data_IF_119424529386
#
_entry.id   IF_119424529386
#
_cell.length_a   1.000
_cell.length_b   1.000
_cell.length_c   1.000
_cell.angle_alpha   90.00
_cell.angle_beta   90.00
_cell.angle_gamma   90.00
#
_symmetry.space_group_name_H-M   'P 1'
#
loop_
_entity.id
_entity.type
_entity.pdbx_description
1 polymer ?
#
# COMPACT_ATOMS: atom_id res chain seq x y z
N UNK A 1 -20.56 0.23 28.07
CA UNK A 1 -20.38 0.01 26.65
C UNK A 1 -19.44 0.87 25.75
N UNK A 2 -18.21 0.09 25.41
CA UNK A 2 -17.17 1.48 24.95
C UNK A 2 -17.55 1.26 23.78
N UNK A 3 -18.17 2.66 23.58
CA UNK A 3 -18.00 3.19 21.82
C UNK A 3 -16.67 4.24 21.63
N UNK A 4 -16.13 2.95 21.03
CA UNK A 4 -14.29 4.06 20.65
C UNK A 4 -14.89 4.57 19.46
N UNK A 5 -14.25 5.93 19.25
CA UNK A 5 -14.33 6.88 18.21
C UNK A 5 -13.74 6.59 17.62
N UNK A 6 -12.99 6.48 16.08
CA UNK A 6 -12.16 6.56 15.01
C UNK A 6 -11.22 7.62 15.72
N UNK A 7 -11.26 8.58 15.83
CA UNK A 7 -9.98 9.38 16.26
C UNK A 7 -9.58 8.80 17.45
N UNK A 8 -9.70 7.91 18.42
CA UNK A 8 -9.24 7.44 19.39
C UNK A 8 -8.51 5.81 19.11
N UNK A 9 -8.72 5.43 17.86
CA UNK A 9 -8.33 4.10 17.21
C UNK A 9 -7.23 5.00 16.31
N UNK A 10 -7.09 5.85 15.91
CA UNK A 10 -6.19 6.91 14.89
C UNK A 10 -5.09 7.23 16.06
N UNK A 11 -5.67 7.81 17.04
CA UNK A 11 -4.69 7.92 18.39
C UNK A 11 -3.80 6.83 18.19
N UNK A 12 -3.98 5.58 18.94
CA UNK A 12 -3.49 4.59 19.41
C UNK A 12 -3.00 3.52 18.42
N UNK A 13 -3.24 3.78 17.17
CA UNK A 13 -2.58 3.40 15.48
C UNK A 13 -1.29 4.09 15.19
N UNK A 14 -1.00 5.53 15.41
CA UNK A 14 -0.03 6.18 15.50
C UNK A 14 1.39 5.77 15.83
N UNK A 15 1.55 4.90 17.13
CA UNK A 15 3.19 4.80 17.04
C UNK A 15 3.54 3.61 16.08
N UNK A 16 2.71 2.37 15.87
CA UNK A 16 2.50 1.48 15.08
C UNK A 16 3.17 1.72 13.76
N UNK A 17 2.14 2.68 13.17
CA UNK A 17 1.92 3.21 12.08
C UNK A 17 3.46 4.08 11.58
N UNK A 18 3.68 4.58 12.64
CA UNK A 18 4.93 5.50 12.57
C UNK A 18 6.21 4.42 12.53
N UNK A 19 6.42 3.28 13.12
CA UNK A 19 7.28 2.42 12.78
C UNK A 19 7.45 1.76 11.84
N UNK A 20 6.08 1.24 11.48
CA UNK A 20 5.70 0.93 10.16
C UNK A 20 6.00 1.46 8.92
N UNK A 21 5.95 3.30 8.69
CA UNK A 21 6.14 4.18 7.69
C UNK A 21 8.06 4.27 8.15
N UNK A 22 8.50 4.25 8.99
CA UNK A 22 9.94 4.20 9.60
C UNK A 22 10.58 3.19 8.76
N UNK A 23 10.02 1.72 8.84
CA UNK A 23 10.29 0.23 8.57
C UNK A 23 10.78 0.50 6.83
N UNK A 24 9.48 0.95 6.16
CA UNK A 24 9.02 0.92 4.97
C UNK A 24 9.88 2.09 4.01
N UNK A 25 10.06 3.07 4.57
CA UNK A 25 10.64 4.34 4.03
C UNK A 25 12.14 3.25 3.68
N UNK A 26 12.60 2.87 5.02
CA UNK A 26 14.07 2.24 4.81
C UNK A 26 13.77 0.92 3.70
N UNK A 27 12.78 0.60 3.65
CA UNK A 27 12.76 -0.79 2.63
C UNK A 27 12.40 -0.24 0.72
N UNK A 28 12.02 0.56 0.85
CA UNK A 28 12.02 1.69 -0.37
C UNK A 28 13.33 2.27 -0.70
N UNK A 29 14.28 2.97 0.37
CA UNK A 29 15.24 3.22 -0.01
C UNK A 29 16.33 2.24 -0.20
N UNK A 30 16.40 0.74 0.18
CA UNK A 30 17.21 -0.26 0.09
C UNK A 30 16.52 -0.68 -1.44
N UNK A 31 15.39 -0.96 -1.96
CA UNK A 31 14.87 -1.62 -3.00
C UNK A 31 14.70 -1.34 -3.96
N UNK A 32 14.50 0.51 -3.36
CA UNK A 32 14.52 1.36 -4.87
C UNK A 32 14.56 2.49 -4.91
N UNK A 33 16.31 2.53 -4.83
CA UNK A 33 17.23 3.46 -4.42
C UNK A 33 16.67 5.30 -5.49
N UNK A 34 16.47 4.70 -6.57
CA UNK A 34 16.42 5.63 -7.95
C UNK A 34 14.52 5.95 -7.68
N UNK A 35 14.22 5.76 -7.04
CA UNK A 35 12.78 6.28 -6.55
C UNK A 35 12.94 6.36 -5.10
N UNK A 36 13.68 6.35 -4.36
CA UNK A 36 14.07 7.18 -3.46
C UNK A 36 14.94 8.36 -3.97
N UNK A 37 15.86 8.63 -4.71
CA UNK A 37 16.27 9.74 -4.93
C UNK A 37 15.80 10.52 -5.50
N UNK A 38 14.82 10.09 -6.49
CA UNK A 38 13.92 11.16 -7.35
C UNK A 38 12.85 11.85 -6.20
N UNK A 39 12.10 10.86 -5.23
CA UNK A 39 10.94 11.49 -4.36
C UNK A 39 11.58 12.09 -3.51
N UNK A 40 12.68 11.52 -2.53
CA UNK A 40 13.05 12.31 -1.09
C UNK A 40 12.41 11.54 -0.14
N UNK A 41 13.03 11.41 1.09
CA UNK A 41 12.24 10.86 2.31
C UNK A 41 10.61 11.53 2.22
N UNK A 42 10.31 12.49 2.07
CA UNK A 42 9.23 13.38 2.28
C UNK A 42 8.09 12.63 1.74
N UNK A 43 8.82 12.16 0.11
CA UNK A 43 8.03 12.01 -1.03
C UNK A 43 7.85 10.24 -1.26
N UNK A 44 8.61 9.44 -0.45
CA UNK A 44 8.20 8.38 -0.44
C UNK A 44 7.41 8.35 1.41
N UNK A 45 7.49 8.63 2.28
CA UNK A 45 6.30 8.69 3.22
C UNK A 45 5.41 8.74 2.89
N UNK A 46 5.09 9.87 2.00
CA UNK A 46 3.57 10.34 1.50
C UNK A 46 2.97 9.14 0.49
N UNK A 47 3.96 8.40 -0.41
CA UNK A 47 3.56 7.35 -1.02
C UNK A 47 2.92 6.54 -0.07
N UNK A 48 3.64 5.84 0.97
CA UNK A 48 3.40 4.89 1.88
C UNK A 48 2.28 5.47 3.02
N UNK A 49 1.77 6.47 3.18
CA UNK A 49 0.87 6.94 3.75
C UNK A 49 -0.59 6.98 2.12
N UNK A 50 -0.60 6.85 1.58
CA UNK A 50 -1.24 6.28 -0.16
C UNK A 50 -1.15 4.94 0.00
N UNK A 51 -0.47 4.35 0.02
CA UNK A 51 -0.62 2.71 0.03
C UNK A 51 -1.52 2.41 1.12
N UNK A 52 -1.42 2.93 2.22
CA UNK A 52 -2.11 2.15 3.71
C UNK A 52 -3.49 2.69 3.75
N UNK A 53 -3.94 3.87 2.84
CA UNK A 53 -5.37 4.07 2.82
C UNK A 53 -5.17 3.63 1.56
N UNK A 54 -5.36 3.19 0.53
CA UNK A 54 -5.91 2.66 -0.62
C UNK A 54 -5.53 0.91 0.01
N UNK A 55 -4.92 0.10 0.52
CA UNK A 55 -5.21 -0.94 1.13
C UNK A 55 -6.04 -1.33 2.19
N UNK A 56 -6.50 -0.46 3.01
CA UNK A 56 -7.67 -0.53 3.67
C UNK A 56 -9.09 -0.16 2.95
N UNK A 57 -9.18 0.64 1.51
CA UNK A 57 -10.07 0.97 0.76
C UNK A 57 -10.76 -0.98 0.14
N UNK A 58 -9.31 -1.58 -0.01
CA UNK A 58 -9.31 -3.08 -0.80
C UNK A 58 -9.33 -4.39 0.28
N UNK A 59 -9.57 -3.62 1.12
CA UNK A 59 -9.88 -4.93 2.81
C UNK A 59 -8.23 -5.52 2.96
N UNK A 60 -7.17 -4.92 2.49
CA UNK A 60 -5.53 -5.47 2.27
C UNK A 60 -4.97 -5.04 3.75
N UNK A 61 -5.46 -5.35 5.20
CA UNK A 61 -5.20 -5.55 6.57
C UNK A 61 -3.60 -5.55 6.88
N UNK A 62 -2.59 -6.46 6.09
CA UNK A 62 -1.55 -6.94 6.74
C UNK A 62 0.08 -5.85 6.10
N UNK A 63 0.48 -5.86 6.77
CA UNK A 63 1.75 -4.70 6.32
C UNK A 63 2.82 -5.80 5.47
N UNK A 64 2.44 -6.28 4.54
CA UNK A 64 2.71 -7.54 3.64
C UNK A 64 1.98 -7.19 2.24
N UNK A 65 0.41 -6.96 2.51
CA UNK A 65 -0.27 -6.46 1.57
C UNK A 65 -0.16 -5.30 1.14
N UNK A 66 0.24 -4.18 2.27
CA UNK A 66 0.41 -2.68 2.22
C UNK A 66 1.62 -2.62 1.30
N UNK A 67 2.73 -3.17 1.96
CA UNK A 67 4.36 -3.14 1.44
C UNK A 67 4.20 -3.95 -0.44
N UNK A 68 3.10 -4.99 -0.50
CA UNK A 68 3.16 -5.45 -1.87
C UNK A 68 2.22 -4.28 -3.11
N UNK A 69 1.24 -3.52 -2.21
CA UNK A 69 0.74 -2.51 -3.01
C UNK A 69 1.55 -1.20 -2.70
N UNK A 70 2.58 -1.12 -1.90
CA UNK A 70 3.14 0.02 -2.92
C UNK A 70 4.88 -0.20 -3.56
N UNK A 71 5.01 -1.47 -3.56
CA UNK A 71 5.78 -1.82 -4.70
C UNK A 71 5.57 -1.47 -5.89
N UNK A 72 3.95 -2.12 -6.13
CA UNK A 72 3.36 -2.08 -7.30
C UNK A 72 2.93 -0.76 -7.95
N UNK A 73 2.82 0.33 -7.01
CA UNK A 73 2.64 1.70 -7.32
C UNK A 73 4.03 2.35 -7.49
N UNK A 74 5.24 1.62 -7.14
CA UNK A 74 6.16 1.89 -7.45
C UNK A 74 7.24 1.16 -8.64
N UNK A 75 6.73 0.29 -9.18
CA UNK A 75 7.03 -0.64 -10.75
C UNK A 75 6.32 0.08 -11.29
N UNK A 76 4.56 -0.01 -11.09
CA UNK A 76 4.01 0.72 -12.41
C UNK A 76 3.73 2.78 -12.74
N UNK A 77 4.79 3.19 -12.00
CA UNK A 77 5.03 4.38 -11.52
C UNK A 77 4.11 5.04 -11.59
N UNK A 78 2.88 4.47 -11.25
CA UNK A 78 1.90 5.65 -11.07
C UNK A 78 0.76 5.12 -9.57
N UNK A 79 0.52 5.87 -8.76
CA UNK A 79 0.14 6.02 -7.33
C UNK A 79 -1.54 5.47 -7.38
N UNK A 80 -1.96 5.97 -8.60
CA UNK A 80 -3.38 5.85 -9.49
C UNK A 80 -3.65 4.48 -10.48
N UNK A 81 -2.35 3.61 -10.60
CA UNK A 81 -2.42 2.50 -11.68
C UNK A 81 -3.55 2.01 -11.42
N UNK A 82 -4.68 1.82 -10.51
CA UNK A 82 -5.84 0.93 -10.69
C UNK A 82 -6.94 1.97 -11.15
N UNK A 83 -6.71 3.36 -11.85
CA UNK A 83 -7.90 3.88 -12.12
C UNK A 83 -7.32 3.76 -14.05
N UNK A 84 -6.23 3.52 -14.64
CA UNK A 84 -5.98 2.96 -15.85
C UNK A 84 -6.66 2.17 -16.35
N UNK A 85 -6.73 2.49 -18.04
CA UNK A 85 -8.36 1.29 -18.23
C UNK A 85 -7.25 0.33 -18.28
N UNK A 86 -5.78 0.39 -18.93
CA UNK A 86 -4.56 -0.84 -19.21
C UNK A 86 -4.71 -1.84 -17.80
N UNK A 87 -5.14 -0.86 -16.48
CA UNK A 87 -5.09 -1.72 -15.57
C UNK A 87 -6.17 -2.55 -15.32
N UNK A 88 -7.03 -2.52 -15.79
CA UNK A 88 -8.48 -2.75 -15.46
C UNK A 88 -8.53 -4.25 -14.67
N UNK A 89 -7.73 -5.14 -15.20
CA UNK A 89 -7.88 -6.50 -14.98
C UNK A 89 -7.01 -6.58 -13.45
N UNK A 90 -6.45 -5.77 -13.40
CA UNK A 90 -5.68 -5.18 -11.92
C UNK A 90 -6.40 -4.53 -10.86
N UNK A 91 -7.36 -3.99 -11.39
CA UNK A 91 -8.44 -3.09 -10.27
C UNK A 91 -9.75 -4.18 -9.94
N UNK A 92 -9.83 -5.12 -10.74
CA UNK A 92 -10.16 -6.27 -10.93
C UNK A 92 -9.87 -7.36 -9.56
N UNK A 93 -9.18 -7.81 -9.57
CA UNK A 93 -8.33 -8.47 -8.69
C UNK A 93 -8.75 -7.88 -7.15
N UNK A 94 -8.27 -6.41 -7.26
CA UNK A 94 -8.33 -6.16 -5.65
C UNK A 94 -9.80 -5.74 -5.60
N UNK A 95 -10.85 -5.49 -6.07
CA UNK A 95 -12.10 -5.35 -5.96
C UNK A 95 -12.29 -6.25 -5.69
N UNK A 96 -12.20 -7.93 -6.50
CA UNK A 96 -12.64 -8.96 -6.34
C UNK A 96 -12.88 -9.47 -4.59
N UNK A 97 -14.48 -9.26 -4.20
CA UNK A 97 -15.01 -9.62 -2.97
C UNK A 97 -14.37 -11.85 -2.54
N UNK A 98 -14.85 -12.11 -3.93
CA UNK A 98 -14.41 -13.50 -3.77
C UNK A 98 -12.66 -14.00 -3.69
N UNK A 99 -11.82 -13.38 -3.73
CA UNK A 99 -10.80 -13.38 -3.51
C UNK A 99 -10.20 -12.93 -2.31
N UNK A 100 -9.44 -13.89 -1.55
CA UNK A 100 -8.82 -13.96 -0.36
C UNK A 100 -7.74 -12.68 -0.04
N UNK A 101 -7.83 -11.54 0.89
CA UNK A 101 -7.21 -9.95 0.42
C UNK A 101 -5.65 -10.08 0.76
N UNK A 102 -5.22 -11.57 1.75
CA UNK A 102 -3.88 -11.91 1.14
C UNK A 102 -3.43 -12.85 0.33
N UNK A 103 -4.19 -13.09 -0.71
CA UNK A 103 -4.06 -13.66 -1.95
C UNK A 103 -4.01 -12.57 -3.30
N UNK A 104 -4.59 -11.19 -3.11
CA UNK A 104 -4.65 -10.64 -3.93
C UNK A 104 -3.24 -9.78 -4.78
N UNK A 105 -2.55 -9.56 -3.53
CA UNK A 105 -1.21 -9.34 -3.99
C UNK A 105 -0.15 -10.43 -4.67
N UNK A 106 -0.45 -11.64 -4.88
CA UNK A 106 0.18 -12.57 -4.92
C UNK A 106 -0.21 -12.54 -6.16
N UNK A 107 -1.58 -12.69 -7.15
CA UNK A 107 -1.95 -12.35 -8.47
C UNK A 107 -1.65 -11.62 -9.14
N UNK A 108 -1.44 -10.28 -8.30
CA UNK A 108 -1.00 -8.82 -8.84
C UNK A 108 0.20 -8.65 -9.53
N UNK A 109 1.52 -9.83 -8.36
CA UNK A 109 2.80 -9.96 -9.32
C UNK A 109 2.71 -11.28 -9.88
N UNK A 110 2.07 -12.20 -10.15
CA UNK A 110 1.75 -13.02 -11.22
C UNK A 110 1.23 -12.46 -12.27
N UNK A 111 0.48 -11.63 -12.10
CA UNK A 111 -0.28 -10.78 -13.69
C UNK A 111 1.34 -10.00 -14.38
N UNK A 112 2.05 -9.68 -13.52
CA UNK A 112 3.09 -8.37 -13.92
C UNK A 112 4.44 -9.16 -14.27
N UNK A 113 4.60 -10.83 -14.26
CA UNK A 113 5.73 -11.51 -14.76
C UNK A 113 5.53 -12.52 -16.19
#
# INVERSE_FOLDING_TARGET
MLTIRESQLQALAEPRVRVYLEQTTKYVRAEYPEEFDKRGEEGVELLVRRAIKDAQTYGLPSSVDVTGLLSLMIILGDEDFVTKPENAELKAILESDIINPSDKIGMLLDELG
#
